data_IF_380011360932
#
_entry.id   IF_380011360932
#
_cell.length_a   1.000
_cell.length_b   1.000
_cell.length_c   1.000
_cell.angle_alpha   90.00
_cell.angle_beta   90.00
_cell.angle_gamma   90.00
#
_symmetry.space_group_name_H-M   'P 1'
#
loop_
_entity.id
_entity.type
_entity.pdbx_description
1 polymer ?
#
# COMPACT_ATOMS: atom_id res chain seq x y z
N UNK A 1 -3.84 -21.32 42.09
CA UNK A 1 -2.63 -21.59 41.60
C UNK A 1 -2.30 -20.90 40.86
N UNK A 2 -0.89 -20.22 40.78
CA UNK A 2 -0.81 -19.21 40.45
C UNK A 2 -0.40 -18.33 39.22
N UNK A 3 -0.28 -17.48 38.57
CA UNK A 3 -0.16 -16.61 37.53
C UNK A 3 1.37 -16.25 37.64
N UNK A 4 2.12 -16.71 37.01
CA UNK A 4 3.30 -16.24 37.18
C UNK A 4 4.27 -17.18 36.01
N UNK A 5 4.60 -16.54 34.90
CA UNK A 5 5.69 -18.01 33.98
C UNK A 5 5.25 -17.00 32.54
N UNK A 6 5.48 -15.54 32.59
CA UNK A 6 6.51 -15.21 31.02
C UNK A 6 6.91 -13.98 31.20
N UNK A 7 8.21 -14.32 30.79
CA UNK A 7 9.44 -13.02 30.70
C UNK A 7 10.78 -13.59 30.87
N UNK A 8 11.79 -14.30 30.95
CA UNK A 8 12.83 -13.82 31.60
C UNK A 8 14.28 -13.12 30.82
N UNK A 9 13.57 -12.42 29.90
CA UNK A 9 14.63 -11.81 28.90
C UNK A 9 14.55 -10.05 29.36
N UNK A 10 14.45 -9.67 30.86
CA UNK A 10 14.31 -7.89 30.84
C UNK A 10 15.24 -8.11 32.17
N UNK A 11 16.12 -8.83 32.87
CA UNK A 11 16.82 -8.91 34.26
C UNK A 11 18.03 -9.06 33.77
N UNK A 12 18.87 -8.92 32.81
CA UNK A 12 20.01 -8.71 32.40
C UNK A 12 20.97 -7.56 32.28
N UNK A 13 20.22 -6.36 32.57
CA UNK A 13 21.05 -5.36 32.27
C UNK A 13 21.35 -4.07 33.00
N UNK A 14 21.58 -4.79 34.41
CA UNK A 14 22.01 -4.05 35.62
C UNK A 14 22.80 -4.32 36.08
N UNK A 15 24.04 -5.09 35.69
CA UNK A 15 24.85 -5.31 36.76
C UNK A 15 26.04 -5.10 35.60
N UNK A 16 26.98 -4.19 34.64
CA UNK A 16 28.31 -4.07 34.56
C UNK A 16 28.67 -2.51 34.29
N UNK A 17 28.93 -1.79 35.93
CA UNK A 17 30.00 -0.69 35.50
C UNK A 17 31.27 -1.32 34.81
N UNK A 18 31.73 -1.24 33.72
CA UNK A 18 32.89 -0.13 33.20
C UNK A 18 32.90 0.26 32.24
N UNK A 19 32.73 1.40 31.88
CA UNK A 19 33.11 2.27 30.91
C UNK A 19 34.36 2.46 30.18
N UNK A 20 34.84 1.32 29.73
CA UNK A 20 36.19 1.45 29.21
C UNK A 20 36.29 2.32 28.00
N UNK A 21 38.05 2.93 28.23
CA UNK A 21 38.38 3.63 27.13
C UNK A 21 37.85 3.70 26.11
N UNK A 22 37.38 2.75 25.28
CA UNK A 22 37.13 2.54 23.98
C UNK A 22 35.64 3.53 23.34
N UNK A 23 34.88 3.51 24.37
CA UNK A 23 33.24 4.12 23.90
C UNK A 23 33.94 5.79 23.68
N UNK A 24 35.18 6.29 24.18
CA UNK A 24 35.30 8.23 24.26
C UNK A 24 36.53 7.84 22.78
N UNK A 25 36.71 7.12 22.11
CA UNK A 25 37.62 7.47 20.86
C UNK A 25 36.84 6.92 19.58
N UNK A 26 35.47 6.64 19.74
CA UNK A 26 34.25 6.63 18.38
C UNK A 26 33.67 7.47 18.30
N UNK A 27 33.64 8.63 19.09
CA UNK A 27 32.74 10.42 18.95
C UNK A 27 33.77 11.14 18.45
N UNK A 28 34.54 11.11 17.64
CA UNK A 28 35.53 11.67 17.14
C UNK A 28 35.74 11.50 15.19
N UNK A 29 34.30 10.63 14.79
CA UNK A 29 34.59 9.76 13.21
C UNK A 29 33.25 10.84 12.77
N UNK A 30 33.21 12.32 12.13
CA UNK A 30 32.46 12.41 11.26
C UNK A 30 31.26 12.55 11.57
N UNK A 31 30.31 13.65 11.66
CA UNK A 31 29.20 13.75 11.72
C UNK A 31 28.27 12.77 10.98
N UNK A 32 27.20 11.18 10.96
CA UNK A 32 26.71 11.12 10.18
C UNK A 32 25.56 11.94 9.57
N UNK A 33 24.99 13.18 10.02
CA UNK A 33 24.61 14.44 9.15
C UNK A 33 25.27 14.73 7.98
N UNK A 34 26.31 14.82 7.67
CA UNK A 34 27.29 15.18 6.74
C UNK A 34 27.42 14.05 5.43
N UNK A 35 27.23 13.29 6.17
CA UNK A 35 26.59 12.06 4.70
C UNK A 35 25.56 12.10 4.33
N UNK A 36 24.63 12.47 5.18
CA UNK A 36 22.53 12.59 4.11
C UNK A 36 22.59 13.69 3.32
N UNK A 37 23.62 14.43 4.06
CA UNK A 37 23.62 16.01 3.08
C UNK A 37 24.02 16.07 1.82
N UNK A 38 24.72 15.19 1.37
CA UNK A 38 25.37 15.07 0.04
C UNK A 38 24.95 14.06 -1.09
N UNK A 39 23.48 13.44 -0.77
CA UNK A 39 23.06 12.61 -1.27
C UNK A 39 21.49 13.30 -1.97
N UNK A 40 21.46 14.31 -0.94
CA UNK A 40 20.03 15.50 -1.68
C UNK A 40 20.67 16.28 -2.84
N UNK A 41 20.64 15.35 -4.16
CA UNK A 41 21.16 16.17 -5.18
C UNK A 41 19.19 16.11 -6.25
N UNK A 42 19.42 17.29 -5.86
CA UNK A 42 17.64 17.85 -6.28
C UNK A 42 17.02 16.97 -7.84
N UNK A 43 16.43 15.70 -6.84
CA UNK A 43 15.64 15.26 -7.73
C UNK A 43 14.33 15.83 -7.75
N UNK A 44 14.50 16.85 -8.94
CA UNK A 44 13.40 17.55 -9.74
C UNK A 44 12.15 16.45 -9.50
N UNK A 45 11.26 16.92 -8.48
CA UNK A 45 9.91 16.06 -8.60
C UNK A 45 8.88 16.29 -9.70
N UNK A 46 9.33 15.43 -10.36
CA UNK A 46 8.09 14.55 -12.05
C UNK A 46 6.99 14.51 -11.50
N UNK A 47 6.13 15.64 -12.37
CA UNK A 47 4.78 16.04 -11.60
C UNK A 47 4.18 14.68 -12.46
N UNK A 48 2.95 14.58 -12.14
CA UNK A 48 1.77 13.35 -13.01
C UNK A 48 1.14 13.72 -14.32
N UNK A 49 1.49 12.98 -15.28
CA UNK A 49 1.39 13.55 -16.84
C UNK A 49 2.84 14.11 -17.25
N UNK A 50 4.12 14.40 -16.46
CA UNK A 50 4.99 14.69 -17.28
C UNK A 50 5.97 13.78 -17.83
N UNK A 51 5.60 12.96 -17.45
CA UNK A 51 5.90 11.12 -18.31
C UNK A 51 5.10 10.58 -18.77
N UNK A 52 5.42 10.26 -20.44
CA UNK A 52 4.63 9.21 -21.16
C UNK A 52 5.47 8.15 -21.12
N UNK A 53 4.82 6.69 -21.65
CA UNK A 53 4.97 5.57 -22.11
C UNK A 53 5.43 5.94 -23.68
N UNK A 54 5.58 4.65 -24.59
CA UNK A 54 6.11 4.83 -25.38
C UNK A 54 5.15 5.32 -26.72
N UNK A 55 4.12 4.91 -26.25
CA UNK A 55 2.72 5.46 -27.18
C UNK A 55 2.01 6.62 -26.96
N UNK A 56 2.69 7.52 -25.70
CA UNK A 56 2.15 9.30 -25.30
C UNK A 56 1.46 9.24 -24.31
N UNK A 57 1.46 7.89 -23.94
CA UNK A 57 -0.16 7.97 -22.65
C UNK A 57 0.60 8.50 -21.29
N UNK A 58 -0.01 9.19 -20.17
CA UNK A 58 0.40 9.82 -19.45
C UNK A 58 0.63 8.85 -17.68
N UNK A 59 2.23 9.35 -17.38
CA UNK A 59 2.23 8.40 -16.27
C UNK A 59 1.75 9.03 -15.22
N UNK A 60 0.74 8.26 -14.02
CA UNK A 60 0.76 8.56 -12.74
C UNK A 60 1.09 7.88 -11.72
N UNK A 61 1.85 6.88 -11.85
CA UNK A 61 2.29 5.48 -10.82
C UNK A 61 3.49 6.49 -9.95
N UNK A 62 3.69 6.45 -9.30
CA UNK A 62 4.04 7.02 -8.19
C UNK A 62 5.78 6.68 -7.99
N UNK A 63 5.70 4.90 -8.23
CA UNK A 63 6.88 4.79 -8.51
C UNK A 63 7.67 4.69 -9.71
N UNK A 64 6.71 4.98 -10.77
CA UNK A 64 7.38 5.27 -12.36
C UNK A 64 7.75 6.39 -12.44
N UNK A 65 7.14 7.67 -11.30
CA UNK A 65 7.77 9.27 -11.31
C UNK A 65 8.89 9.30 -10.67
N UNK A 66 9.11 8.59 -9.27
CA UNK A 66 10.04 8.55 -8.04
C UNK A 66 11.76 7.93 -9.18
N UNK A 67 11.55 7.43 -10.24
CA UNK A 67 12.98 6.71 -10.87
C UNK A 67 13.58 8.23 -11.18
N UNK A 68 14.74 7.93 -11.60
CA UNK A 68 15.69 8.78 -12.62
C UNK A 68 15.10 8.75 -14.14
N UNK A 69 15.58 9.49 -14.75
CA UNK A 69 14.69 9.36 -16.30
C UNK A 69 15.56 8.70 -16.84
N UNK A 70 16.90 8.04 -16.53
CA UNK A 70 17.88 7.38 -17.57
C UNK A 70 16.89 6.12 -17.49
N UNK A 71 16.63 5.38 -16.11
CA UNK A 71 15.94 4.55 -15.60
C UNK A 71 14.49 4.54 -15.99
N UNK A 72 13.97 5.06 -16.27
CA UNK A 72 12.42 5.77 -16.54
C UNK A 72 12.44 5.62 -18.37
N UNK A 73 13.36 6.03 -18.77
CA UNK A 73 14.11 6.26 -20.45
C UNK A 73 13.99 4.16 -20.65
N UNK A 74 14.56 3.11 -19.99
CA UNK A 74 14.77 2.04 -20.39
C UNK A 74 13.48 1.60 -19.87
N UNK A 75 12.52 1.74 -18.95
CA UNK A 75 11.45 0.88 -18.52
C UNK A 75 10.52 1.72 -19.80
N UNK A 76 10.67 2.51 -20.18
CA UNK A 76 9.25 3.65 -20.70
C UNK A 76 9.20 2.40 -22.39
N UNK A 77 9.92 1.65 -22.57
CA UNK A 77 9.63 0.89 -24.17
C UNK A 77 8.67 -0.39 -23.54
N UNK A 78 9.04 -0.84 -22.65
CA UNK A 78 8.05 -2.03 -21.67
C UNK A 78 7.19 -1.74 -21.56
N UNK A 79 6.30 -0.59 -20.71
CA UNK A 79 5.12 -0.11 -20.48
C UNK A 79 4.06 -0.31 -21.62
N UNK A 80 3.32 -1.32 -21.01
CA UNK A 80 2.09 -1.77 -21.86
C UNK A 80 0.78 -0.78 -21.43
N UNK A 81 0.23 0.36 -22.13
CA UNK A 81 -1.07 0.91 -21.34
C UNK A 81 -2.11 0.01 -21.13
N UNK A 82 -2.45 -0.74 -20.15
CA UNK A 82 -3.73 -1.06 -19.47
C UNK A 82 -5.05 -0.82 -19.19
N UNK A 83 -6.05 -0.88 -19.75
CA UNK A 83 -7.55 -0.39 -18.93
C UNK A 83 -7.51 -1.40 -17.85
N UNK A 84 -8.18 -0.50 -16.65
CA UNK A 84 -8.67 -1.72 -15.37
C UNK A 84 -9.70 -1.50 -15.07
N UNK A 85 -10.75 -2.54 -15.80
CA UNK A 85 -12.18 -2.33 -15.53
C UNK A 85 -12.72 -3.50 -14.65
N UNK A 86 -13.78 -2.74 -13.91
CA UNK A 86 -14.04 -3.25 -12.61
C UNK A 86 -13.87 -4.79 -12.62
N UNK A 87 -13.98 -5.25 -11.56
CA UNK A 87 -13.65 -6.55 -11.32
C UNK A 87 -13.05 -7.49 -11.98
N UNK A 88 -12.79 -7.02 -12.78
CA UNK A 88 -11.23 -7.57 -13.69
C UNK A 88 -10.22 -8.26 -12.74
N UNK A 89 -10.20 -9.43 -13.29
CA UNK A 89 -8.60 -10.48 -12.06
C UNK A 89 -7.50 -9.97 -12.76
N UNK A 90 -6.61 -9.47 -11.93
CA UNK A 90 -5.69 -9.52 -12.67
C UNK A 90 -4.40 -10.93 -12.46
N UNK A 91 -4.58 -11.14 -10.96
CA UNK A 91 -3.85 -12.56 -11.06
C UNK A 91 -4.91 -13.48 -10.16
N UNK A 92 -4.50 -14.93 -10.33
CA UNK A 92 -5.86 -15.21 -9.12
C UNK A 92 -4.33 -15.95 -8.53
N UNK A 93 -5.07 -17.21 -7.46
CA UNK A 93 -4.19 -17.65 -6.78
C UNK A 93 -3.24 -18.88 -6.87
N UNK A 94 -1.80 -18.52 -6.91
CA UNK A 94 -1.06 -19.37 -7.27
C UNK A 94 -0.38 -19.96 -8.83
N UNK A 95 -0.94 -18.91 -9.65
CA UNK A 95 -0.94 -19.31 -11.23
C UNK A 95 0.25 -18.52 -11.54
N UNK A 96 0.52 -18.79 -12.20
CA UNK A 96 2.05 -17.85 -12.93
C UNK A 96 1.90 -16.48 -13.25
N UNK A 97 2.78 -15.21 -12.46
CA UNK A 97 2.22 -14.28 -13.04
C UNK A 97 3.42 -13.71 -14.43
N UNK A 98 2.33 -13.69 -15.10
CA UNK A 98 3.17 -12.92 -16.64
C UNK A 98 3.07 -11.35 -16.92
N UNK A 99 2.55 -10.68 -15.38
CA UNK A 99 2.70 -9.42 -16.35
C UNK A 99 2.25 -8.70 -14.75
N UNK A 100 3.29 -7.68 -14.05
CA UNK A 100 3.65 -6.45 -13.50
C UNK A 100 2.57 -5.70 -14.00
N UNK A 101 1.49 -4.76 -12.66
CA UNK A 101 0.83 -3.83 -13.25
C UNK A 101 0.76 -2.60 -12.50
N UNK A 102 1.30 -1.32 -12.66
CA UNK A 102 1.25 -0.27 -11.97
C UNK A 102 0.30 0.85 -12.50
N UNK A 103 -0.76 0.86 -11.40
CA UNK A 103 -1.85 1.93 -11.66
C UNK A 103 -1.55 3.23 -11.59
N UNK A 104 -2.00 4.05 -12.81
CA UNK A 104 -2.45 5.79 -12.89
C UNK A 104 -3.95 6.22 -11.80
N UNK A 105 -4.19 5.47 -11.83
CA UNK A 105 -5.77 5.72 -11.07
C UNK A 105 -6.48 3.81 -11.03
N UNK A 106 -7.50 4.57 -9.82
CA UNK A 106 -8.34 3.42 -9.76
C UNK A 106 -7.97 2.36 -8.21
N UNK A 107 -8.49 1.46 -7.87
CA UNK A 107 -7.76 0.18 -6.91
C UNK A 107 -8.24 -0.68 -7.20
N UNK A 108 -6.78 -1.58 -6.70
CA UNK A 108 -6.72 -3.08 -6.71
C UNK A 108 -6.92 -3.32 -5.67
N UNK A 109 -7.41 -4.55 -5.28
CA UNK A 109 -7.45 -5.14 -3.79
C UNK A 109 -6.68 -6.92 -3.92
N UNK A 110 -5.99 -6.98 -2.87
CA UNK A 110 -5.10 -8.16 -2.94
C UNK A 110 -6.32 -8.82 -1.70
N UNK A 111 -6.83 -9.90 -2.05
CA UNK A 111 -7.81 -10.61 -1.58
C UNK A 111 -7.09 -12.19 -1.70
N UNK A 112 -6.79 -12.53 0.01
CA UNK A 112 -6.80 -14.14 0.29
C UNK A 112 -8.30 -14.78 0.16
N UNK A 113 -7.97 -16.01 -0.65
CA UNK A 113 -8.97 -17.23 -1.09
C UNK A 113 -8.87 -18.08 -0.04
N UNK A 114 -9.86 -18.50 1.04
CA UNK A 114 -9.15 -19.77 1.50
C UNK A 114 -9.99 -21.07 0.94
N UNK A 115 -9.77 -22.17 1.06
CA UNK A 115 -10.54 -23.37 0.61
C UNK A 115 -11.54 -23.45 0.68
N UNK A 116 -12.33 -22.56 2.06
CA UNK A 116 -13.95 -22.59 2.33
C UNK A 116 -14.71 -21.98 0.45
N UNK A 117 -14.00 -21.30 0.24
CA UNK A 117 -14.29 -20.52 -0.75
C UNK A 117 -14.67 -18.89 -0.10
N UNK A 118 -14.40 -18.57 1.09
CA UNK A 118 -14.70 -17.33 1.82
C UNK A 118 -13.10 -16.54 1.26
N UNK A 119 -13.52 -15.25 1.12
CA UNK A 119 -12.29 -14.39 0.69
C UNK A 119 -12.35 -13.13 1.67
N UNK A 120 -11.13 -12.50 1.69
CA UNK A 120 -11.08 -11.30 2.73
C UNK A 120 -9.76 -10.77 2.03
N UNK A 121 -10.30 -8.88 2.27
CA UNK A 121 -8.96 -8.41 1.39
C UNK A 121 -8.04 -8.23 2.67
N UNK A 122 -6.61 -8.75 2.31
CA UNK A 122 -5.50 -8.23 2.92
C UNK A 122 -4.60 -6.63 2.93
N UNK A 123 -4.92 -6.06 1.39
CA UNK A 123 -4.36 -4.81 1.32
C UNK A 123 -5.15 -4.32 0.33
N UNK A 124 -4.37 -3.04 0.12
CA UNK A 124 -4.79 -2.45 -1.68
C UNK A 124 -4.15 -1.59 -1.98
N UNK A 125 -3.79 -1.56 -3.59
CA UNK A 125 -3.00 -0.58 -3.90
C UNK A 125 -3.49 0.34 -5.26
N UNK A 126 -2.93 1.12 -5.07
CA UNK A 126 -3.34 2.35 -6.01
C UNK A 126 -2.31 3.10 -6.68
N UNK A 127 -2.19 3.84 -6.91
CA UNK A 127 -1.01 4.82 -7.49
C UNK A 127 0.39 4.66 -7.18
N UNK A 128 0.22 4.79 -5.75
CA UNK A 128 1.84 4.49 -5.12
C UNK A 128 2.29 3.25 -5.17
N UNK A 129 1.79 1.82 -6.04
CA UNK A 129 2.00 0.91 -5.92
C UNK A 129 2.24 0.21 -7.43
N UNK A 130 2.22 -1.49 -7.00
CA UNK A 130 2.25 -1.93 -8.40
C UNK A 130 1.59 -3.14 -8.30
N UNK A 131 0.94 -4.36 -8.47
CA UNK A 131 0.40 -5.63 -8.38
C UNK A 131 0.99 -5.94 -8.98
N UNK A 132 1.31 -7.82 -8.58
CA UNK A 132 2.33 -8.64 -8.66
C UNK A 132 3.75 -8.72 -8.20
N UNK A 133 3.34 -8.31 -6.81
CA UNK A 133 4.62 -8.05 -5.53
C UNK A 133 5.67 -9.19 -5.47
N UNK A 134 5.26 -10.34 -5.81
CA UNK A 134 6.60 -11.36 -5.73
C UNK A 134 7.66 -10.89 -6.86
N UNK A 135 7.05 -10.67 -8.15
CA UNK A 135 8.25 -11.33 -9.33
C UNK A 135 9.24 -9.71 -9.20
N UNK A 136 9.10 -8.53 -8.04
CA UNK A 136 10.40 -7.87 -7.62
C UNK A 136 10.79 -8.66 -7.99
N UNK A 137 11.19 -9.47 -6.23
CA UNK A 137 12.09 -10.64 -5.43
C UNK A 137 12.69 -11.51 -6.39
N UNK A 138 11.73 -11.92 -7.86
CA UNK A 138 11.93 -12.79 -8.74
C UNK A 138 11.14 -13.99 -8.28
N UNK A 139 10.07 -14.20 -7.84
CA UNK A 139 9.61 -14.94 -7.71
C UNK A 139 8.05 -15.46 -8.61
N UNK A 140 7.75 -16.10 -9.10
CA UNK A 140 6.59 -16.44 -10.22
C UNK A 140 5.33 -16.93 -9.92
N UNK A 141 4.95 -16.96 -8.78
CA UNK A 141 3.65 -16.94 -8.16
C UNK A 141 3.28 -16.55 -7.00
N UNK A 142 1.72 -15.74 -7.53
CA UNK A 142 1.32 -14.86 -6.14
C UNK A 142 0.08 -15.84 -5.59
N UNK A 143 0.53 -15.87 -4.26
CA UNK A 143 -0.57 -16.48 -3.24
C UNK A 143 -2.20 -16.35 -2.55
N UNK A 144 -2.18 -14.54 -3.50
CA UNK A 144 -3.49 -13.47 -3.18
C UNK A 144 -4.01 -13.71 -5.12
N UNK A 145 -5.26 -13.64 -5.05
CA UNK A 145 -6.00 -13.10 -6.06
C UNK A 145 -6.02 -11.17 -5.91
N UNK A 146 -5.46 -10.76 -7.39
CA UNK A 146 -5.31 -9.55 -7.55
C UNK A 146 -6.44 -9.22 -8.17
N UNK A 147 -7.55 -8.01 -7.69
CA UNK A 147 -8.83 -7.65 -8.67
C UNK A 147 -8.96 -6.31 -8.29
N UNK A 148 -9.17 -5.73 -9.57
CA UNK A 148 -9.96 -3.99 -9.89
C UNK A 148 -11.09 -4.14 -9.15
N UNK A 149 -11.14 -3.78 -8.13
CA UNK A 149 -12.29 -2.95 -7.27
C UNK A 149 -12.39 -1.72 -7.40
N UNK A 150 -11.98 -0.90 -8.07
CA UNK A 150 -12.64 0.60 -8.68
C UNK A 150 -11.51 0.57 -10.14
N UNK A 151 -12.82 0.86 -10.98
CA UNK A 151 -11.94 1.07 -11.90
C UNK A 151 -10.97 2.49 -12.16
N UNK A 152 -10.04 1.89 -13.37
CA UNK A 152 -8.91 2.83 -13.63
C UNK A 152 -8.54 2.80 -14.48
N UNK A 153 -7.34 3.02 -14.84
CA UNK A 153 -5.93 2.70 -16.28
C UNK A 153 -4.93 2.33 -15.44
N UNK A 154 -3.74 1.87 -16.15
CA UNK A 154 -1.97 2.13 -15.93
C UNK A 154 -1.35 1.68 -16.53
N UNK A 155 -0.19 0.81 -16.12
CA UNK A 155 0.58 0.43 -17.28
C UNK A 155 0.54 -1.08 -16.83
N UNK A 156 0.93 -2.13 -17.62
CA UNK A 156 1.72 -3.47 -17.58
C UNK A 156 2.98 -3.93 -18.03
N UNK A 157 3.56 -4.30 -16.95
CA UNK A 157 4.92 -5.25 -18.09
C UNK A 157 5.33 -6.42 -17.72
N UNK A 158 5.59 -7.03 -18.94
CA UNK A 158 6.02 -8.76 -18.69
C UNK A 158 7.39 -8.89 -17.58
N UNK A 159 6.92 -9.79 -16.82
CA UNK A 159 7.66 -10.10 -15.30
C UNK A 159 9.38 -10.56 -15.91
N UNK A 160 9.30 -10.91 -16.86
CA UNK A 160 11.07 -11.52 -17.59
C UNK A 160 11.44 -9.98 -17.88
N UNK A 161 11.21 -9.11 -18.73
CA UNK A 161 11.23 -7.85 -18.81
C UNK A 161 11.86 -7.07 -17.81
N UNK A 162 10.80 -6.89 -16.95
CA UNK A 162 10.97 -6.26 -15.90
C UNK A 162 12.16 -6.69 -14.87
N UNK A 163 12.57 -8.01 -14.45
CA UNK A 163 13.80 -8.97 -13.99
C UNK A 163 15.13 -8.41 -14.56
N UNK A 164 14.73 -8.35 -15.63
CA UNK A 164 15.87 -7.38 -16.71
C UNK A 164 16.36 -6.24 -16.38
N UNK A 165 15.51 -5.47 -16.74
CA UNK A 165 15.73 -4.15 -16.00
C UNK A 165 15.69 -4.40 -14.84
N UNK A 166 15.41 -4.65 -13.64
CA UNK A 166 16.12 -4.53 -12.30
C UNK A 166 17.46 -4.83 -12.49
N UNK A 167 18.54 -5.72 -13.21
CA UNK A 167 19.64 -5.91 -12.99
C UNK A 167 20.26 -4.75 -12.99
N UNK A 168 19.47 -3.52 -14.05
CA UNK A 168 20.53 -2.09 -14.49
C UNK A 168 19.77 -1.05 -14.13
N UNK A 169 18.16 -1.00 -13.39
CA UNK A 169 18.06 -0.49 -12.78
C UNK A 169 18.02 0.07 -10.95
N UNK A 170 18.89 0.23 -10.43
CA UNK A 170 18.69 0.25 -9.18
C UNK A 170 17.96 1.35 -7.84
N UNK A 171 17.68 1.87 -8.51
CA UNK A 171 16.37 3.07 -8.11
C UNK A 171 15.02 2.39 -8.39
N UNK A 172 14.51 2.04 -9.46
CA UNK A 172 13.58 0.86 -9.33
C UNK A 172 13.18 0.09 -8.56
N UNK A 173 14.74 -1.09 -8.67
CA UNK A 173 14.56 -2.00 -7.74
C UNK A 173 14.38 -1.68 -6.15
N UNK A 174 14.64 -0.10 -5.98
CA UNK A 174 15.00 0.27 -4.36
C UNK A 174 13.54 0.66 -4.19
N UNK A 175 12.92 1.06 -4.82
CA UNK A 175 11.25 1.91 -5.03
C UNK A 175 10.49 0.55 -4.61
N UNK A 176 10.79 -0.48 -5.32
CA UNK A 176 9.87 -1.43 -5.46
C UNK A 176 10.19 -2.44 -3.76
N UNK A 177 11.62 -2.03 -3.57
CA UNK A 177 11.28 -2.84 -2.25
C UNK A 177 10.73 -2.21 -1.13
N UNK A 178 10.80 -1.14 -1.09
CA UNK A 178 10.47 -0.17 -0.12
C UNK A 178 8.95 -0.12 0.34
N UNK A 179 8.22 -0.27 -1.83
CA UNK A 179 6.49 -0.66 -1.45
C UNK A 179 6.75 -1.95 -0.79
N UNK A 180 7.24 -3.02 -1.41
CA UNK A 180 6.89 -4.67 -0.97
C UNK A 180 7.11 -4.20 0.64
N UNK A 181 8.16 -3.18 1.50
CA UNK A 181 8.06 -3.23 2.84
C UNK A 181 6.67 -2.32 3.42
N UNK A 182 6.22 -1.27 2.77
CA UNK A 182 5.02 -0.49 2.87
C UNK A 182 3.51 -1.60 2.82
N UNK A 183 3.57 -1.81 1.86
CA UNK A 183 2.16 -3.15 2.20
C UNK A 183 2.80 -3.92 2.59
N UNK A 184 4.07 -4.66 3.04
CA UNK A 184 3.61 -5.70 4.40
C UNK A 184 3.48 -4.91 5.87
N UNK A 185 3.56 -3.80 6.09
CA UNK A 185 2.86 -3.32 6.75
C UNK A 185 1.83 -2.85 6.93
N UNK A 186 0.96 -2.63 5.84
CA UNK A 186 -0.27 -1.89 5.72
C UNK A 186 -1.17 -3.56 5.66
N UNK A 187 -0.49 -4.91 5.31
CA UNK A 187 -0.86 -5.94 5.58
C UNK A 187 -1.15 -6.15 7.09
N UNK A 188 0.25 -6.27 7.64
CA UNK A 188 0.23 -6.69 9.39
C UNK A 188 -0.74 -5.47 9.93
N UNK A 189 -0.67 -4.15 9.66
CA UNK A 189 -1.81 -3.30 10.77
C UNK A 189 -3.45 -3.70 10.24
N UNK A 190 -3.93 -4.24 9.06
CA UNK A 190 -4.61 -4.57 8.88
C UNK A 190 -5.58 -5.81 9.46
N UNK A 191 -4.36 -7.04 9.77
CA UNK A 191 -4.63 -8.20 10.40
C UNK A 191 -4.79 -7.71 11.96
N UNK A 192 -4.23 -7.10 12.85
CA UNK A 192 -4.11 -6.40 13.61
C UNK A 192 -6.04 -5.30 13.71
N UNK A 193 -5.77 -4.69 13.16
CA UNK A 193 -7.55 -3.69 12.61
C UNK A 193 -8.52 -4.76 12.47
N UNK A 194 -8.38 -5.42 12.11
CA UNK A 194 -9.54 -6.67 11.85
C UNK A 194 -9.90 -7.32 12.77
N UNK A 195 -9.18 -7.60 14.16
CA UNK A 195 -9.25 -8.15 15.47
C UNK A 195 -9.83 -7.37 16.53
N UNK A 196 -9.06 -5.82 16.64
CA UNK A 196 -9.10 -5.17 17.75
C UNK A 196 -10.00 -3.68 17.58
N UNK A 197 -10.19 -3.23 16.37
CA UNK A 197 -11.53 -2.52 16.39
C UNK A 197 -12.63 -2.88 15.69
N UNK A 198 -13.47 -1.57 15.63
CA UNK A 198 -15.08 -1.81 15.63
C UNK A 198 -15.06 -1.60 14.01
N UNK A 199 -16.77 -2.52 13.72
CA UNK A 199 -16.62 -2.24 12.33
C UNK A 199 -16.92 -0.67 11.96
N UNK A 200 -17.34 0.00 12.73
CA UNK A 200 -17.28 1.79 12.22
C UNK A 200 -16.23 1.77 11.73
N UNK A 201 -15.12 2.12 12.93
CA UNK A 201 -13.51 2.76 12.87
C UNK A 201 -13.01 1.99 11.70
N UNK A 202 -13.05 0.03 11.36
CA UNK A 202 -12.58 -0.10 10.31
C UNK A 202 -13.42 0.43 8.87
N UNK A 203 -14.26 0.58 8.61
CA UNK A 203 -15.27 1.20 7.77
C UNK A 203 -14.31 2.82 7.37
N UNK A 204 -14.13 3.24 8.53
CA UNK A 204 -14.06 5.01 7.98
C UNK A 204 -12.70 4.92 7.83
N UNK A 205 -12.01 4.06 8.04
CA UNK A 205 -10.48 3.73 7.63
C UNK A 205 -10.33 3.54 6.00
N UNK A 206 -10.88 2.34 5.85
CA UNK A 206 -11.36 1.88 4.74
C UNK A 206 -11.18 2.47 3.32
N UNK A 207 -12.49 3.44 3.59
CA UNK A 207 -13.14 4.57 3.09
C UNK A 207 -12.31 5.66 2.59
N UNK A 208 -11.44 6.51 3.80
CA UNK A 208 -10.50 7.18 3.16
C UNK A 208 -9.17 6.83 2.95
N UNK A 209 -8.62 5.59 3.31
CA UNK A 209 -7.84 5.19 2.08
C UNK A 209 -8.54 4.97 0.60
N UNK A 210 -9.14 4.48 0.86
CA UNK A 210 -9.47 4.59 -0.63
C UNK A 210 -9.79 5.66 -1.11
N UNK A 211 -10.43 6.57 -0.63
CA UNK A 211 -9.98 8.01 -1.23
C UNK A 211 -8.92 8.56 -1.38
N UNK A 212 -8.30 8.31 -0.77
CA UNK A 212 -6.29 8.88 -0.86
C UNK A 212 -5.93 8.00 -2.11
N UNK A 213 -6.19 7.06 -2.51
CA UNK A 213 -6.03 6.07 -4.29
C UNK A 213 -6.83 6.69 -5.20
N UNK A 214 -7.94 7.12 -5.46
CA UNK A 214 -8.88 7.55 -6.59
C UNK A 214 -9.37 8.53 -6.25
N UNK A 215 -9.49 9.25 -7.58
CA UNK A 215 -9.62 10.81 -7.73
C UNK A 215 -11.23 11.11 -7.35
N UNK A 216 -12.00 9.81 -7.05
CA UNK A 216 -13.45 10.28 -7.21
C UNK A 216 -14.01 10.63 -5.82
N UNK A 217 -14.59 11.53 -6.50
CA UNK A 217 -15.70 12.17 -4.94
C UNK A 217 -17.11 10.89 -4.41
N UNK A 218 -17.59 10.12 -5.34
CA UNK A 218 -18.14 9.19 -5.05
C UNK A 218 -17.60 7.42 -5.51
N UNK A 219 -17.88 7.10 -4.34
CA UNK A 219 -17.33 5.24 -4.39
C UNK A 219 -18.73 4.50 -4.68
N UNK A 220 -18.47 3.83 -5.98
CA UNK A 220 -19.59 2.78 -6.04
C UNK A 220 -19.58 1.77 -5.78
N UNK A 221 -19.96 1.59 -4.65
CA UNK A 221 -19.63 0.23 -3.79
C UNK A 221 -20.48 0.02 -3.03
N UNK A 222 -21.06 -1.60 -2.89
CA UNK A 222 -22.41 -1.85 -2.05
C UNK A 222 -22.14 -2.61 -0.50
N UNK A 223 -23.24 -2.98 0.57
CA UNK A 223 -22.75 -3.24 1.50
C UNK A 223 -21.98 -4.54 1.58
N UNK A 224 -22.36 -5.46 0.56
CA UNK A 224 -21.97 -6.80 0.55
C UNK A 224 -20.35 -7.05 -0.03
N UNK A 225 -19.92 -5.97 -0.93
CA UNK A 225 -18.96 -5.80 -1.25
C UNK A 225 -17.90 -5.26 0.19
N UNK A 226 -18.38 -4.37 0.89
CA UNK A 226 -17.87 -3.71 2.22
C UNK A 226 -18.12 -5.13 2.93
N UNK A 227 -18.43 -5.64 2.88
CA UNK A 227 -18.53 -6.93 4.16
C UNK A 227 -17.38 -8.03 4.06
N UNK A 228 -17.58 -8.18 2.22
CA UNK A 228 -16.19 -8.84 1.82
C UNK A 228 -15.34 -8.72 2.09
N UNK A 229 -14.65 -6.89 2.04
CA UNK A 229 -13.52 -6.41 2.32
C UNK A 229 -12.69 -6.30 3.68
N UNK A 230 -13.80 -6.11 4.44
CA UNK A 230 -13.58 -5.84 5.87
C UNK A 230 -14.13 -7.18 6.46
N UNK A 231 -14.25 -8.26 5.95
CA UNK A 231 -14.22 -9.61 7.03
C UNK A 231 -15.52 -9.41 7.41
N UNK A 232 -16.52 -8.98 7.58
CA UNK A 232 -17.48 -8.86 8.75
C UNK A 232 -18.90 -9.36 7.75
N UNK A 233 -20.11 -9.69 8.48
CA UNK A 233 -21.33 -9.65 7.51
C UNK A 233 -22.16 -8.40 6.92
N UNK A 234 -23.04 -8.35 6.00
CA UNK A 234 -23.29 -7.03 5.45
C UNK A 234 -24.52 -6.43 6.61
N UNK A 235 -25.29 -7.34 7.64
CA UNK A 235 -26.19 -6.61 8.70
C UNK A 235 -24.86 -5.46 9.39
N UNK A 236 -23.83 -6.17 10.03
CA UNK A 236 -22.93 -5.20 10.73
C UNK A 236 -21.92 -3.73 9.94
N UNK A 237 -21.86 -4.22 8.35
CA UNK A 237 -21.70 -3.11 7.66
C UNK A 237 -23.24 -2.32 7.38
N UNK A 238 -23.98 -2.56 7.27
CA UNK A 238 -25.59 -1.59 7.47
C UNK A 238 -25.19 -0.77 8.97
N UNK A 239 -24.64 -1.58 9.87
CA UNK A 239 -25.38 -0.74 11.23
C UNK A 239 -24.25 0.06 11.03
N UNK A 240 -22.59 0.21 11.19
CA UNK A 240 -21.51 0.75 10.72
C UNK A 240 -21.71 2.27 10.03
N UNK A 241 -21.96 1.90 8.25
CA UNK A 241 -22.53 2.90 7.67
C UNK A 241 -23.74 3.87 8.39
N UNK A 242 -24.75 3.23 8.80
CA UNK A 242 -25.63 3.54 9.40
C UNK A 242 -25.65 4.68 10.37
N UNK A 243 -24.65 4.83 11.42
CA UNK A 243 -23.90 5.61 12.64
C UNK A 243 -23.15 6.49 11.55
N UNK A 244 -22.09 6.53 10.64
CA UNK A 244 -21.22 7.25 10.53
C UNK A 244 -22.43 8.60 9.10
N UNK A 245 -23.04 7.81 8.27
CA UNK A 245 -24.67 8.57 8.14
C UNK A 245 -25.29 9.85 9.00
N UNK A 246 -25.71 9.15 10.31
CA UNK A 246 -25.99 9.70 11.49
C UNK A 246 -25.03 11.18 12.10
N UNK A 247 -23.59 10.54 11.56
CA UNK A 247 -22.76 11.52 12.48
C UNK A 247 -22.69 12.79 11.29
N UNK A 248 -23.48 12.54 9.67
CA UNK A 248 -23.27 13.40 8.62
C UNK A 248 -21.49 13.04 8.19
N UNK A 249 -21.31 12.34 8.63
CA UNK A 249 -19.70 11.92 7.90
C UNK A 249 -19.48 11.54 6.23
N UNK A 250 -20.64 10.41 5.77
CA UNK A 250 -21.01 10.19 4.72
C UNK A 250 -22.07 10.00 4.52
N UNK A 251 -22.78 10.24 2.91
CA UNK A 251 -23.68 10.02 2.58
C UNK A 251 -23.39 9.05 1.60
N UNK A 252 -24.64 7.93 1.97
CA UNK A 252 -24.65 6.34 0.97
C UNK A 252 -26.13 6.02 0.65
N UNK A 253 -26.41 6.88 -0.48
CA UNK A 253 -27.42 6.59 -1.14
C UNK A 253 -27.18 4.77 -1.79
N UNK A 254 -27.59 4.28 -2.49
CA UNK A 254 -28.01 2.93 -2.78
C UNK A 254 -26.91 2.43 -3.73
N UNK A 255 -25.69 1.74 -3.31
CA UNK A 255 -24.70 0.84 -4.19
C UNK A 255 -23.46 1.92 -4.50
N UNK A 256 -23.74 3.71 -3.71
CA UNK A 256 -22.40 4.25 -3.28
C UNK A 256 -22.44 5.02 -2.30
N UNK A 257 -21.24 5.21 -2.10
CA UNK A 257 -20.19 6.53 -0.88
C UNK A 257 -20.03 7.68 -0.99
N UNK A 258 -20.12 8.67 -1.09
CA UNK A 258 -19.94 9.88 -0.55
C UNK A 258 -19.35 10.63 0.54
N UNK A 259 -18.28 10.95 1.28
CA UNK A 259 -17.61 11.38 1.91
C UNK A 259 -18.15 12.82 2.32
N UNK A 260 -18.57 12.85 3.10
CA UNK A 260 -19.59 14.84 3.57
C UNK A 260 -18.34 15.33 4.24
N UNK A 261 -17.57 14.96 5.18
CA UNK A 261 -16.96 15.08 6.25
C UNK A 261 -15.51 14.49 6.60
N UNK A 262 -14.45 14.95 5.78
CA UNK A 262 -13.35 14.31 5.26
C UNK A 262 -12.55 14.07 6.91
N UNK A 263 -12.52 15.00 7.80
CA UNK A 263 -11.50 15.38 8.66
C UNK A 263 -12.50 14.14 9.91
N UNK A 264 -13.63 14.56 10.36
CA UNK A 264 -14.24 13.84 10.92
C UNK A 264 -14.31 12.94 11.06
N UNK A 265 -14.31 12.17 9.76
CA UNK A 265 -14.21 10.91 9.24
C UNK A 265 -13.05 10.44 9.44
N UNK A 266 -11.78 10.77 9.46
CA UNK A 266 -10.16 10.86 10.24
C UNK A 266 -10.44 10.83 11.69
N UNK A 267 -11.13 11.68 12.52
CA UNK A 267 -11.30 11.37 13.61
C UNK A 267 -12.43 10.41 14.04
N UNK A 268 -13.01 9.90 13.41
CA UNK A 268 -13.98 8.23 13.29
C UNK A 268 -13.17 7.08 13.04
N UNK A 269 -12.08 6.87 12.47
CA UNK A 269 -11.07 6.24 12.05
C UNK A 269 -10.27 5.63 13.39
N UNK A 270 -9.79 4.46 13.44
CA UNK A 270 -8.72 4.18 14.16
C UNK A 270 -7.69 4.57 13.62
N UNK A 271 -6.20 4.67 14.65
CA UNK A 271 -5.08 4.85 14.35
C UNK A 271 -4.50 4.26 13.03
N UNK A 272 -4.80 2.80 12.88
CA UNK A 272 -4.19 2.46 11.81
C UNK A 272 -4.21 3.32 10.50
N UNK A 273 -5.83 4.35 10.17
CA UNK A 273 -5.28 4.81 8.85
C UNK A 273 -3.72 5.74 9.07
N UNK A 274 -4.02 7.07 10.46
CA UNK A 274 -2.70 7.38 10.84
C UNK A 274 -1.43 6.59 10.97
N UNK A 275 -1.24 5.81 10.97
CA UNK A 275 0.05 4.33 10.82
C UNK A 275 0.51 4.26 9.78
N UNK A 276 -0.84 3.85 8.27
CA UNK A 276 -0.32 3.43 7.48
C UNK A 276 0.07 4.98 6.14
N UNK A 277 -0.68 6.00 7.02
CA UNK A 277 0.00 7.36 6.36
C UNK A 277 1.05 7.93 6.39
N UNK A 278 1.02 7.73 7.62
CA UNK A 278 3.08 7.81 7.72
C UNK A 278 4.02 7.25 7.24
N UNK A 279 3.92 6.04 7.12
CA UNK A 279 4.85 5.00 6.65
C UNK A 279 4.68 5.35 5.50
N UNK A 280 3.55 6.04 4.50
CA UNK A 280 3.42 6.25 3.20
C UNK A 280 4.29 7.56 2.78
N UNK A 281 4.24 8.59 3.73
CA UNK A 281 5.06 9.44 3.48
C UNK A 281 6.64 9.21 3.99
N UNK A 282 7.35 8.34 5.01
CA UNK A 282 8.40 8.30 5.07
C UNK A 282 9.10 7.38 4.06
N UNK A 283 8.24 6.41 3.42
CA UNK A 283 9.00 5.91 2.22
C UNK A 283 9.05 6.81 0.85
N UNK A 284 8.40 7.77 1.01
CA UNK A 284 8.19 9.27 -0.44
C UNK A 284 7.13 8.39 -1.04
N UNK A 285 6.32 7.83 -0.59
CA UNK A 285 5.10 7.13 -1.72
C UNK A 285 3.92 8.26 -1.28
N UNK A 286 4.06 9.23 -1.07
CA UNK A 286 2.91 10.15 -0.55
C UNK A 286 2.23 11.13 -1.92
#
# INVERSE_FOLDING_TARGET
MPRDAFFPWLALAATCGNETKLARRLQHSIPVERRMILARRDVRSVQSGERTNSEGKPVSNKILLAIPDSEFLAVRGHLKFAELPPHHVLHEPNESLHFVYFPNGGLLSLVVVMESGETVEVGIVGKEGFAGIPSAVGLRRNPFREIVQIAGDGFKIEVDALQDLLRSSPQLQMMLSRYIVLHTLQVSQTAGCNRLHSAEQRLARWLLMTQDRVDFAVLSITHDFLATMLGTDRPTISLAAGILQRKKLIDYPRGSVKILNRTKLEQSACECYGIIQQLNGELGLK
#
